data_IF_648017717579
#
_entry.id   IF_648017717579
#
_cell.length_a   1.000
_cell.length_b   1.000
_cell.length_c   1.000
_cell.angle_alpha   90.00
_cell.angle_beta   90.00
_cell.angle_gamma   90.00
#
_symmetry.space_group_name_H-M   'P 1'
#
loop_
_entity.id
_entity.type
_entity.pdbx_description
1 polymer ?
#
# COMPACT_ATOMS: atom_id res chain seq x y z
N UNK A 1 -43.35 -35.12 -32.06
CA UNK A 1 -42.65 -34.09 -32.16
C UNK A 1 -42.38 -32.79 -30.88
N UNK A 2 -43.12 -32.60 -29.98
CA UNK A 2 -42.86 -32.61 -28.35
C UNK A 2 -41.14 -32.69 -27.83
N UNK A 3 -40.96 -34.00 -28.12
CA UNK A 3 -39.74 -34.59 -28.27
C UNK A 3 -38.41 -34.35 -28.48
N UNK A 4 -38.55 -33.96 -29.96
CA UNK A 4 -38.08 -33.11 -30.56
C UNK A 4 -37.51 -32.14 -30.63
N UNK A 5 -38.47 -31.27 -29.88
CA UNK A 5 -38.37 -29.96 -29.91
C UNK A 5 -37.26 -29.47 -28.18
N UNK A 6 -38.03 -30.81 -27.28
CA UNK A 6 -37.10 -30.19 -26.04
C UNK A 6 -35.41 -30.94 -26.59
N UNK A 7 -34.93 -31.58 -27.56
CA UNK A 7 -33.43 -32.37 -28.01
C UNK A 7 -32.96 -30.88 -28.55
N UNK A 8 -33.65 -30.22 -29.53
CA UNK A 8 -32.74 -29.38 -30.28
C UNK A 8 -32.26 -27.85 -29.70
N UNK A 9 -33.09 -27.57 -28.25
CA UNK A 9 -33.17 -26.73 -27.07
C UNK A 9 -31.77 -27.13 -26.14
N UNK A 10 -31.56 -28.13 -26.59
CA UNK A 10 -30.03 -28.81 -25.44
C UNK A 10 -28.96 -28.63 -26.63
N UNK A 11 -28.97 -28.25 -27.56
CA UNK A 11 -27.89 -28.03 -28.86
C UNK A 11 -27.56 -26.69 -28.76
N UNK A 12 -28.44 -25.54 -28.10
CA UNK A 12 -27.89 -24.53 -28.26
C UNK A 12 -26.69 -24.27 -27.56
N UNK A 13 -25.51 -24.34 -27.88
CA UNK A 13 -24.33 -24.05 -27.05
C UNK A 13 -24.78 -22.63 -26.40
N UNK A 14 -24.85 -22.85 -25.52
CA UNK A 14 -24.51 -21.73 -24.16
C UNK A 14 -23.20 -21.10 -24.69
N UNK A 15 -22.77 -20.37 -25.49
CA UNK A 15 -21.77 -19.40 -25.60
C UNK A 15 -21.74 -18.44 -24.07
N UNK A 16 -21.82 -19.43 -22.93
CA UNK A 16 -21.27 -18.04 -22.23
C UNK A 16 -20.24 -16.86 -22.72
N UNK A 17 -21.13 -16.34 -22.61
CA UNK A 17 -20.05 -14.69 -22.98
C UNK A 17 -19.31 -14.79 -22.05
N UNK A 18 -18.26 -15.16 -22.61
CA UNK A 18 -16.64 -14.58 -21.21
C UNK A 18 -16.92 -13.44 -21.48
N UNK A 19 -17.17 -12.80 -20.14
CA UNK A 19 -17.04 -11.28 -20.58
C UNK A 19 -15.30 -10.89 -20.82
N UNK A 20 -15.21 -10.45 -21.66
CA UNK A 20 -13.25 -9.76 -22.08
C UNK A 20 -12.94 -9.33 -21.06
N UNK A 21 -11.87 -9.22 -20.60
CA UNK A 21 -11.12 -8.22 -19.58
C UNK A 21 -11.08 -6.67 -20.70
N UNK A 22 -11.04 -5.46 -19.81
CA UNK A 22 -11.04 -4.84 -20.72
C UNK A 22 -9.71 -4.45 -21.58
N UNK A 23 -9.38 -4.05 -22.73
CA UNK A 23 -8.56 -3.57 -22.92
C UNK A 23 -7.18 -2.72 -22.92
N UNK A 24 -7.16 -3.02 -21.65
CA UNK A 24 -6.23 -1.85 -20.77
C UNK A 24 -5.26 -1.46 -21.69
N UNK A 25 -4.24 -0.53 -21.42
CA UNK A 25 -2.94 -0.16 -22.49
C UNK A 25 -1.77 -1.06 -23.17
N UNK A 26 -3.21 -2.57 -22.95
CA UNK A 26 -1.67 -3.79 -23.72
C UNK A 26 -2.05 -4.54 -22.86
N UNK A 27 -1.51 -6.33 -23.10
CA UNK A 27 -0.92 -7.05 -22.77
C UNK A 27 -2.01 -8.31 -22.78
N UNK A 28 -1.60 -9.32 -22.24
CA UNK A 28 -2.36 -10.60 -21.92
C UNK A 28 -3.04 -10.26 -20.74
N UNK A 29 -2.44 -9.81 -19.56
CA UNK A 29 -2.61 -10.24 -18.29
C UNK A 29 -1.44 -11.40 -17.32
N UNK A 30 -0.73 -11.93 -18.21
CA UNK A 30 0.11 -13.20 -17.86
C UNK A 30 1.39 -12.48 -17.24
N UNK A 31 1.85 -13.33 -16.50
CA UNK A 31 3.40 -12.94 -16.04
C UNK A 31 4.09 -12.16 -16.85
N UNK A 32 4.50 -13.01 -17.91
CA UNK A 32 5.36 -12.58 -19.38
C UNK A 32 4.74 -11.49 -19.80
N UNK A 33 4.09 -11.37 -20.13
CA UNK A 33 2.50 -10.27 -20.79
C UNK A 33 1.45 -9.36 -19.93
N UNK A 34 2.26 -8.89 -19.16
CA UNK A 34 1.04 -8.24 -18.24
C UNK A 34 0.04 -6.88 -19.17
N UNK A 35 -1.00 -7.39 -18.41
CA UNK A 35 -1.80 -6.10 -18.39
C UNK A 35 -1.15 -4.77 -18.16
N UNK A 36 -1.30 -3.71 -18.88
CA UNK A 36 -0.49 -2.35 -18.82
C UNK A 36 -1.71 -0.71 -18.61
N UNK A 37 -1.06 -0.44 -17.29
CA UNK A 37 -1.72 0.53 -16.86
C UNK A 37 -0.94 2.01 -17.57
N UNK A 38 -1.21 2.58 -18.27
CA UNK A 38 -0.36 3.56 -19.22
C UNK A 38 -1.27 4.75 -18.81
N UNK A 39 -2.29 5.02 -18.98
CA UNK A 39 -3.00 6.00 -18.44
C UNK A 39 -4.21 6.50 -17.06
N UNK A 40 -4.49 7.18 -16.94
CA UNK A 40 -5.51 8.19 -15.97
C UNK A 40 -6.82 6.48 -16.11
N UNK A 41 -6.98 6.73 -17.86
CA UNK A 41 -8.05 5.85 -17.69
C UNK A 41 -7.91 4.28 -17.65
N UNK A 42 -6.84 4.07 -17.98
CA UNK A 42 -6.37 2.91 -17.82
C UNK A 42 -6.56 2.29 -16.62
N UNK A 43 -6.50 3.13 -15.78
CA UNK A 43 -6.20 2.56 -13.99
C UNK A 43 -8.22 2.83 -13.84
N UNK A 44 -8.61 3.78 -14.28
CA UNK A 44 -10.08 3.67 -13.94
C UNK A 44 -10.81 2.77 -14.99
N UNK A 45 -10.88 1.97 -15.72
CA UNK A 45 -11.30 1.16 -16.35
C UNK A 45 -11.04 0.11 -15.23
N UNK A 46 -9.68 -0.31 -14.72
CA UNK A 46 -9.32 -1.19 -13.34
C UNK A 46 -10.55 -1.15 -12.52
N UNK A 47 -10.58 -0.07 -12.05
CA UNK A 47 -11.19 -0.01 -10.57
C UNK A 47 -12.73 0.08 -11.29
N UNK A 48 -13.39 -0.12 -11.99
CA UNK A 48 -14.63 -0.14 -12.79
C UNK A 48 -14.87 -1.73 -13.18
N UNK A 49 -13.47 -2.21 -13.31
CA UNK A 49 -14.03 -3.89 -14.24
C UNK A 49 -13.64 -4.66 -12.80
N UNK A 50 -13.18 -4.00 -11.57
CA UNK A 50 -13.25 -4.86 -10.02
C UNK A 50 -14.70 -4.52 -9.69
N UNK A 51 -15.03 -3.43 -9.36
CA UNK A 51 -16.04 -2.65 -8.86
C UNK A 51 -17.26 -3.37 -8.86
N UNK A 52 -17.73 -3.60 -10.71
CA UNK A 52 -19.06 -4.11 -10.85
C UNK A 52 -19.28 -5.95 -11.34
N UNK A 53 -18.04 -6.55 -10.55
CA UNK A 53 -18.15 -7.60 -10.16
C UNK A 53 -17.40 -8.42 -11.30
N UNK A 54 -17.33 -7.93 -12.33
CA UNK A 54 -16.76 -8.37 -13.74
C UNK A 54 -15.58 -9.33 -13.44
N UNK A 55 -14.54 -9.09 -12.92
CA UNK A 55 -13.14 -9.71 -12.15
C UNK A 55 -13.89 -10.84 -11.67
N UNK A 56 -14.84 -11.23 -11.01
CA UNK A 56 -14.73 -12.62 -10.01
C UNK A 56 -14.58 -13.63 -10.80
N UNK A 57 -14.86 -13.79 -12.00
CA UNK A 57 -14.85 -15.31 -13.18
C UNK A 57 -13.14 -15.34 -13.21
N UNK A 58 -12.39 -13.96 -12.76
CA UNK A 58 -10.78 -13.81 -13.68
C UNK A 58 -9.98 -14.64 -12.65
N UNK A 59 -9.65 -15.76 -12.75
CA UNK A 59 -9.21 -16.78 -11.97
C UNK A 59 -7.70 -17.56 -12.54
N UNK A 60 -6.72 -16.95 -12.54
CA UNK A 60 -5.67 -17.46 -13.87
C UNK A 60 -4.88 -19.26 -12.87
N UNK A 61 -5.50 -18.74 -11.97
CA UNK A 61 -4.56 -20.00 -11.18
C UNK A 61 -5.93 -21.19 -10.51
N UNK A 62 -6.95 -20.84 -11.32
CA UNK A 62 -8.21 -21.84 -10.93
C UNK A 62 -7.90 -22.46 -9.47
N UNK A 63 -8.25 -21.39 -8.73
CA UNK A 63 -8.08 -21.64 -6.96
C UNK A 63 -9.63 -21.28 -6.30
N UNK A 64 -10.00 -20.55 -7.62
CA UNK A 64 -11.78 -20.46 -6.63
C UNK A 64 -11.63 -19.44 -6.17
N UNK A 65 -10.66 -18.52 -5.96
CA UNK A 65 -10.33 -17.22 -5.25
C UNK A 65 -11.15 -16.02 -6.50
N UNK A 66 -11.07 -15.76 -7.89
CA UNK A 66 -11.82 -14.38 -8.81
C UNK A 66 -10.65 -13.71 -8.63
N UNK A 67 -11.50 -12.32 -9.11
CA UNK A 67 -10.92 -10.73 -8.99
C UNK A 67 -9.60 -10.64 -8.76
N UNK A 68 -9.54 -11.29 -10.32
CA UNK A 68 -8.37 -11.18 -11.04
C UNK A 68 -6.59 -12.16 -10.43
N UNK A 69 -6.90 -13.03 -9.28
CA UNK A 69 -6.10 -14.07 -8.62
C UNK A 69 -5.33 -14.43 -9.80
N UNK A 70 -4.09 -14.36 -9.59
CA UNK A 70 -2.89 -14.72 -10.82
C UNK A 70 -2.74 -13.52 -11.79
N UNK A 71 -3.34 -12.94 -11.81
CA UNK A 71 -3.10 -11.69 -13.20
C UNK A 71 -2.44 -11.00 -12.66
N UNK A 72 -1.52 -10.09 -13.87
CA UNK A 72 -0.49 -9.48 -13.86
C UNK A 72 -0.88 -8.03 -14.10
N UNK A 73 -0.77 -7.05 -13.72
CA UNK A 73 -1.24 -5.72 -13.87
C UNK A 73 0.68 -4.88 -14.23
N UNK A 74 0.80 -4.19 -15.21
CA UNK A 74 2.09 -3.33 -14.96
C UNK A 74 1.65 -1.85 -15.52
N UNK A 75 1.87 -0.76 -14.39
CA UNK A 75 2.39 0.53 -14.54
C UNK A 75 3.38 0.76 -15.81
N UNK A 76 3.14 1.83 -16.75
CA UNK A 76 4.20 2.00 -17.47
C UNK A 76 4.45 3.87 -17.46
N UNK A 77 3.39 4.36 -16.89
CA UNK A 77 3.84 5.73 -16.94
C UNK A 77 3.39 6.30 -15.33
N UNK A 78 3.52 7.36 -14.87
CA UNK A 78 3.67 8.44 -13.61
C UNK A 78 1.63 8.54 -14.25
N UNK A 79 0.72 8.27 -13.15
CA UNK A 79 -0.18 8.74 -13.63
C UNK A 79 -0.79 9.83 -12.25
N UNK A 80 -1.49 11.16 -13.39
CA UNK A 80 -1.94 12.21 -12.01
C UNK A 80 -3.30 12.08 -12.30
N UNK A 81 -4.28 11.88 -11.50
CA UNK A 81 -5.55 11.97 -11.08
C UNK A 81 -5.85 13.55 -10.27
N UNK A 82 -5.50 14.68 -10.84
CA UNK A 82 -6.33 15.89 -10.60
C UNK A 82 -7.50 16.20 -10.88
N UNK A 83 -8.01 16.23 -10.63
CA UNK A 83 -9.31 16.59 -11.35
C UNK A 83 -10.73 15.13 -11.19
N UNK A 84 -10.00 14.18 -10.95
CA UNK A 84 -10.37 12.71 -10.98
C UNK A 84 -11.62 12.49 -9.27
N UNK A 85 -12.31 11.73 -9.28
CA UNK A 85 -13.24 12.09 -7.91
C UNK A 85 -12.99 10.54 -8.08
N UNK A 86 -11.89 9.92 -7.08
CA UNK A 86 -11.23 8.71 -7.09
C UNK A 86 -11.94 7.72 -6.39
N UNK A 87 -12.34 6.55 -6.84
CA UNK A 87 -12.85 5.18 -6.57
C UNK A 87 -11.88 4.45 -6.18
N UNK A 88 -11.65 3.23 -4.97
CA UNK A 88 -10.77 2.65 -4.69
C UNK A 88 -11.02 1.54 -6.10
N UNK A 89 -9.54 0.87 -6.23
CA UNK A 89 -9.85 -0.62 -7.31
C UNK A 89 -10.09 -1.52 -5.95
N UNK A 90 -11.11 -2.39 -6.42
CA UNK A 90 -12.21 -3.41 -5.03
C UNK A 90 -12.10 -2.86 -3.95
N UNK A 91 -13.27 -2.60 -3.10
CA UNK A 91 -14.05 -1.86 -2.46
C UNK A 91 -14.55 -2.92 -0.93
N UNK A 92 -14.61 -3.52 -1.48
CA UNK A 92 -15.51 -4.50 -0.44
C UNK A 92 -15.00 -6.08 -0.43
N UNK A 93 -15.34 -7.20 1.04
CA UNK A 93 -14.64 -7.91 0.80
C UNK A 93 -15.14 -9.44 -0.13
N UNK A 94 -16.11 -8.52 -0.92
CA UNK A 94 -16.65 -9.62 -2.02
C UNK A 94 -15.90 -8.52 -3.69
N UNK A 95 -15.67 -8.12 -3.79
CA UNK A 95 -14.84 -6.87 -4.67
C UNK A 95 -14.26 -6.74 -4.64
N UNK A 96 -12.61 -7.55 -4.19
CA UNK A 96 -11.10 -7.35 -3.81
C UNK A 96 -10.41 -7.66 -4.80
N UNK A 97 -9.38 -6.72 -4.83
CA UNK A 97 -7.84 -6.93 -5.95
C UNK A 97 -7.33 -8.52 -5.62
N UNK A 98 -7.19 -9.13 -5.90
CA UNK A 98 -6.48 -10.86 -6.36
C UNK A 98 -5.34 -10.69 -6.89
N UNK A 99 -5.15 -9.62 -7.82
CA UNK A 99 -4.15 -10.29 -8.77
C UNK A 99 -2.33 -9.50 -8.42
N UNK A 100 -1.53 -9.07 -9.24
CA UNK A 100 -0.20 -8.78 -9.19
C UNK A 100 -0.16 -7.34 -9.62
N UNK A 101 0.16 -6.81 -8.93
CA UNK A 101 -0.03 -5.01 -9.47
C UNK A 101 1.68 -4.66 -9.21
N UNK A 102 2.16 -4.12 -10.46
CA UNK A 102 3.54 -3.23 -10.60
C UNK A 102 3.77 -2.44 -11.00
N UNK A 103 3.82 -1.24 -9.80
CA UNK A 103 4.03 -0.02 -10.01
C UNK A 103 4.96 0.66 -11.27
N UNK A 104 6.10 -0.44 -11.02
CA UNK A 104 7.40 -0.57 -11.78
C UNK A 104 8.06 1.02 -11.50
N UNK A 105 7.92 1.68 -10.28
CA UNK A 105 8.70 2.72 -9.68
C UNK A 105 8.28 3.69 -10.41
N UNK A 106 6.97 3.62 -11.21
CA UNK A 106 5.97 4.95 -11.17
C UNK A 106 4.78 5.24 -10.18
N UNK A 107 4.82 6.59 -10.13
CA UNK A 107 3.64 6.73 -9.32
C UNK A 107 2.47 7.36 -9.87
N UNK A 108 1.62 7.71 -8.48
CA UNK A 108 -0.06 7.98 -8.57
C UNK A 108 -0.08 8.97 -7.69
N UNK A 109 -0.35 10.63 -8.25
CA UNK A 109 -0.65 11.56 -7.71
C UNK A 109 -1.87 12.36 -8.00
N UNK A 110 -2.18 12.87 -6.58
CA UNK A 110 -3.36 13.90 -6.57
C UNK A 110 -4.36 13.41 -6.86
N UNK A 111 -4.37 11.98 -6.05
CA UNK A 111 -5.38 11.53 -5.73
C UNK A 111 -6.88 11.62 -4.65
N UNK A 112 -8.06 11.92 -5.48
CA UNK A 112 -8.92 12.46 -3.88
C UNK A 112 -10.19 11.42 -4.15
N UNK A 113 -10.41 10.88 -3.38
CA UNK A 113 -11.46 9.97 -2.72
C UNK A 113 -11.78 10.39 -1.57
N UNK A 114 -13.55 10.19 -1.23
CA UNK A 114 -14.51 10.21 -0.68
C UNK A 114 -14.94 8.65 0.10
N UNK A 115 -13.94 7.75 -0.20
CA UNK A 115 -14.14 6.46 0.07
C UNK A 115 -15.52 5.70 -0.50
N UNK A 116 -15.29 4.55 -0.49
CA UNK A 116 -16.83 3.73 -1.37
C UNK A 116 -17.07 3.01 -0.16
N UNK A 117 -18.32 2.53 -0.08
CA UNK A 117 -19.40 2.29 1.03
C UNK A 117 -19.46 1.04 0.29
N UNK A 118 -19.39 -0.52 0.91
CA UNK A 118 -20.25 -1.64 0.58
C UNK A 118 -21.59 -1.70 1.13
N UNK A 119 -22.31 -2.55 0.41
CA UNK A 119 -23.56 -3.26 1.03
C UNK A 119 -23.48 -3.21 2.69
N UNK A 120 -22.66 -3.56 3.13
CA UNK A 120 -23.21 -3.82 4.73
C UNK A 120 -22.32 -2.38 5.30
N UNK A 121 -22.02 -1.73 4.88
CA UNK A 121 -21.63 -0.25 5.14
C UNK A 121 -20.61 -0.14 5.98
N UNK A 122 -19.52 -0.74 5.32
CA UNK A 122 -18.14 -0.67 5.43
C UNK A 122 -17.53 0.12 4.40
N UNK A 123 -16.79 1.14 4.71
CA UNK A 123 -16.06 2.26 3.63
C UNK A 123 -14.42 2.05 3.93
N UNK A 124 -14.31 2.35 2.34
CA UNK A 124 -12.69 2.18 2.28
C UNK A 124 -11.93 3.09 1.46
N UNK A 125 -10.76 3.47 1.35
CA UNK A 125 -10.37 4.55 0.90
C UNK A 125 -8.94 4.01 0.44
N UNK A 126 -8.28 4.64 -0.44
CA UNK A 126 -6.88 4.13 -0.75
C UNK A 126 -6.87 4.19 -2.24
N UNK A 127 -5.71 3.77 -3.02
CA UNK A 127 -5.52 3.45 -4.65
C UNK A 127 -6.25 2.02 -4.58
N UNK A 128 -6.11 1.22 -3.66
CA UNK A 128 -6.67 0.04 -3.34
C UNK A 128 -7.59 -0.20 -2.51
N UNK A 129 -9.28 -0.10 -2.68
CA UNK A 129 -10.01 -0.35 -1.21
C UNK A 129 -9.67 -1.74 -0.50
N UNK A 130 -9.73 -2.83 -1.52
CA UNK A 130 -9.58 -3.78 -0.79
C UNK A 130 -8.23 -4.57 -1.61
N UNK A 131 -7.17 -4.93 -0.45
CA UNK A 131 -6.25 -6.32 -1.69
C UNK A 131 -6.07 -6.95 -0.85
N UNK A 132 -6.76 -8.44 -1.46
CA UNK A 132 -6.43 -10.04 -0.68
C UNK A 132 -6.14 -10.87 -1.90
N UNK A 133 -5.23 -11.97 -0.91
CA UNK A 133 -4.86 -12.95 -1.70
C UNK A 133 -3.66 -12.23 -2.85
N UNK A 134 -3.46 -10.73 -3.29
CA UNK A 134 -2.71 -10.37 -3.91
C UNK A 134 -1.52 -9.62 -3.72
N UNK A 135 -0.59 -9.11 -4.85
CA UNK A 135 0.40 -8.03 -4.44
C UNK A 135 0.20 -6.70 -4.92
N UNK A 136 0.90 -5.65 -4.41
CA UNK A 136 1.17 -4.23 -4.83
C UNK A 136 2.71 -4.08 -4.56
N UNK A 137 3.04 -3.65 -5.89
CA UNK A 137 4.74 -3.90 -5.67
C UNK A 137 5.39 -2.40 -6.64
N UNK A 138 6.15 -1.92 -6.46
CA UNK A 138 6.72 -0.90 -6.86
C UNK A 138 6.11 0.53 -7.17
N UNK A 139 5.20 0.43 -6.49
CA UNK A 139 3.95 1.60 -6.60
C UNK A 139 4.48 3.27 -5.54
N UNK A 140 4.52 4.31 -5.62
CA UNK A 140 4.51 5.51 -4.80
C UNK A 140 3.08 6.14 -5.42
N UNK A 141 2.61 6.54 -3.90
CA UNK A 141 1.62 7.45 -4.00
C UNK A 141 2.09 8.81 -3.44
N UNK A 142 1.68 10.25 -3.95
CA UNK A 142 1.70 11.12 -3.75
C UNK A 142 0.93 12.31 -3.55
N UNK A 143 0.47 13.06 -2.84
CA UNK A 143 -0.03 13.91 -3.01
C UNK A 143 -1.91 13.59 -2.42
N UNK A 144 -1.91 12.40 -2.19
CA UNK A 144 -3.13 11.89 -2.01
C UNK A 144 -4.20 12.33 -0.73
N UNK A 145 -5.36 12.42 -1.05
CA UNK A 145 -6.40 13.56 0.12
C UNK A 145 -7.15 11.73 -0.20
N UNK A 146 -7.41 11.02 0.66
CA UNK A 146 -8.45 10.13 1.26
C UNK A 146 -8.66 10.33 2.60
N UNK A 147 -10.19 10.66 2.48
CA UNK A 147 -10.94 10.24 3.18
C UNK A 147 -12.33 9.40 3.43
N UNK A 148 -12.79 8.63 4.50
CA UNK A 148 -13.78 7.46 4.57
C UNK A 148 -14.83 7.84 5.55
N UNK A 149 -15.95 7.62 5.31
CA UNK A 149 -17.37 7.40 6.28
C UNK A 149 -17.89 5.93 6.05
N UNK A 150 -17.47 5.13 7.38
CA UNK A 150 -18.59 4.34 7.05
C UNK A 150 -19.74 4.53 7.38
N UNK A 151 -20.89 3.85 7.20
CA UNK A 151 -22.37 4.11 7.45
C UNK A 151 -22.74 3.31 8.89
N UNK A 152 -22.46 1.81 8.68
CA UNK A 152 -21.95 1.12 10.04
C UNK A 152 -20.40 1.73 10.25
N UNK A 153 -19.91 -0.16 11.11
CA UNK A 153 -19.04 0.22 12.48
C UNK A 153 -17.69 0.34 11.59
N UNK A 154 -17.61 0.47 10.24
CA UNK A 154 -15.62 0.16 9.60
C UNK A 154 -15.54 1.10 8.90
N UNK A 155 -14.77 1.60 8.92
CA UNK A 155 -13.91 2.79 7.76
C UNK A 155 -12.41 2.36 8.05
N UNK A 156 -11.71 2.05 7.01
CA UNK A 156 -10.67 1.43 6.50
C UNK A 156 -9.66 2.69 5.68
N UNK A 157 -8.86 3.23 5.72
CA UNK A 157 -8.17 4.54 5.14
C UNK A 157 -6.76 3.81 4.89
N UNK A 158 -6.16 3.89 4.18
CA UNK A 158 -4.66 3.17 3.34
C UNK A 158 -4.05 4.31 2.20
N UNK A 159 -3.32 4.88 1.79
CA UNK A 159 -2.71 5.36 1.06
C UNK A 159 -2.67 4.32 -0.50
N UNK A 160 -1.89 3.17 -0.02
CA UNK A 160 -2.17 1.66 -1.01
C UNK A 160 -3.36 1.17 -0.79
N UNK A 161 -3.91 0.38 0.42
CA UNK A 161 -4.72 0.33 0.45
C UNK A 161 -5.77 0.47 1.88
N UNK A 162 -7.00 0.26 1.65
CA UNK A 162 -7.90 0.57 2.92
C UNK A 162 -7.67 -0.63 3.79
N UNK A 163 -7.98 -2.00 2.88
CA UNK A 163 -7.57 -3.41 3.87
C UNK A 163 -6.39 -4.36 2.86
N UNK A 164 -5.79 -4.88 3.76
CA UNK A 164 -4.85 -6.02 3.11
C UNK A 164 -5.12 -6.85 4.03
N UNK A 165 -5.46 -7.93 3.12
CA UNK A 165 -5.51 -9.61 3.96
C UNK A 165 -5.07 -10.36 3.31
N UNK A 166 -3.90 -10.86 3.98
CA UNK A 166 -3.30 -12.52 3.14
C UNK A 166 -2.09 -12.01 2.15
N UNK A 167 -1.64 -10.65 2.00
CA UNK A 167 -1.41 -10.03 0.96
C UNK A 167 -0.14 -9.70 1.31
N UNK A 168 0.50 -9.18 -0.23
CA UNK A 168 2.28 -8.69 -0.18
C UNK A 168 2.00 -7.24 -0.50
N UNK A 169 2.96 -6.15 -0.07
CA UNK A 169 2.92 -4.98 -0.39
C UNK A 169 4.52 -4.52 -0.20
N UNK A 170 5.03 -4.40 -1.46
CA UNK A 170 6.40 -4.45 -1.88
C UNK A 170 6.68 -3.29 -2.14
N UNK A 171 8.11 -2.66 -1.42
CA UNK A 171 8.80 -1.53 -2.27
C UNK A 171 7.67 -0.19 -2.55
N UNK A 172 6.73 -0.02 -1.58
CA UNK A 172 6.02 1.09 -1.95
C UNK A 172 5.93 2.14 -1.21
N UNK A 173 6.17 3.28 -1.69
CA UNK A 173 5.57 4.73 -0.60
C UNK A 173 4.49 5.06 -0.28
N UNK A 174 3.88 6.17 -0.17
CA UNK A 174 3.15 7.02 0.34
C UNK A 174 3.70 8.40 1.33
N UNK A 175 3.56 9.28 0.44
CA UNK A 175 4.42 10.66 0.26
C UNK A 175 3.33 11.67 0.24
N UNK A 176 3.85 12.82 1.37
CA UNK A 176 3.22 14.13 1.50
C UNK A 176 1.11 14.04 1.30
N UNK A 177 0.70 12.89 2.16
CA UNK A 177 -0.63 12.60 1.54
C UNK A 177 -1.52 12.90 3.03
N UNK A 178 -2.91 13.36 2.94
CA UNK A 178 -3.62 13.45 3.73
C UNK A 178 -4.87 12.22 4.00
N UNK A 179 -4.96 11.21 5.22
CA UNK A 179 -5.39 10.15 5.09
C UNK A 179 -6.93 10.05 6.55
N UNK A 180 -7.64 10.13 6.09
CA UNK A 180 -8.38 10.52 7.17
C UNK A 180 -9.88 9.55 7.05
N UNK A 181 -10.06 8.73 8.74
CA UNK A 181 -11.07 7.64 8.40
C UNK A 181 -12.04 8.57 9.58
N UNK A 182 -13.12 8.32 9.16
CA UNK A 182 -14.56 9.48 10.10
C UNK A 182 -15.38 8.71 9.96
N UNK A 183 -15.87 8.22 11.61
CA UNK A 183 -17.03 7.79 11.81
C UNK A 183 -17.11 7.60 13.60
N UNK A 184 -18.44 7.73 13.96
CA UNK A 184 -18.26 7.41 15.39
C UNK A 184 -18.58 6.40 16.21
N UNK A 185 -17.42 5.44 15.80
CA UNK A 185 -17.57 4.00 16.59
C UNK A 185 -16.19 3.65 16.10
N UNK A 186 -15.92 2.28 17.68
CA UNK A 186 -14.78 1.85 17.10
C UNK A 186 -14.30 1.24 16.24
N UNK A 187 -14.25 1.03 15.17
CA UNK A 187 -13.47 0.35 14.36
C UNK A 187 -13.07 1.53 13.01
N UNK A 188 -12.39 2.25 13.36
CA UNK A 188 -12.05 3.48 12.69
C UNK A 188 -10.56 3.36 12.32
N UNK A 189 -9.94 3.00 10.68
CA UNK A 189 -8.45 2.97 11.24
C UNK A 189 -8.27 3.57 10.52
N UNK A 190 -7.14 4.13 9.91
CA UNK A 190 -6.39 4.82 9.26
C UNK A 190 -4.95 4.98 9.74
N UNK A 191 -3.92 4.39 8.08
CA UNK A 191 -2.33 4.17 8.31
C UNK A 191 -2.20 4.90 6.96
N UNK A 192 -0.32 5.07 6.78
CA UNK A 192 -0.07 5.81 5.67
C UNK A 192 0.08 5.13 4.53
N UNK A 193 0.02 3.52 4.60
CA UNK A 193 0.72 2.39 3.44
C UNK A 193 -1.38 1.93 3.99
N UNK A 194 -1.59 1.28 4.85
CA UNK A 194 -2.68 0.54 4.93
C UNK A 194 -3.49 1.07 6.01
N UNK A 195 -4.90 0.92 5.89
CA UNK A 195 -5.72 1.40 7.09
C UNK A 195 -5.89 -0.22 7.79
N UNK A 196 -6.14 -1.19 7.49
CA UNK A 196 -6.64 -2.43 7.99
C UNK A 196 -4.92 -3.82 7.87
N UNK A 197 -4.74 -4.24 8.61
CA UNK A 197 -4.00 -6.04 7.94
C UNK A 197 -4.49 -6.85 8.93
N UNK A 198 -4.61 -7.71 7.94
CA UNK A 198 -4.37 -9.25 8.70
C UNK A 198 -3.55 -10.26 7.72
N UNK A 199 -2.51 -10.45 8.20
CA UNK A 199 -1.28 -11.53 7.68
C UNK A 199 -0.88 -11.04 6.11
N UNK A 200 -0.69 -9.29 6.73
CA UNK A 200 0.22 -8.29 5.33
C UNK A 200 1.71 -8.73 5.52
N UNK A 201 1.90 -8.65 4.63
CA UNK A 201 4.00 -8.68 4.16
C UNK A 201 4.13 -8.01 3.46
N UNK A 202 4.79 -6.82 4.76
CA UNK A 202 5.49 -5.40 4.05
C UNK A 202 7.01 -5.69 4.29
N UNK A 203 7.25 -5.03 2.84
CA UNK A 203 9.20 -5.20 2.55
C UNK A 203 9.47 -3.53 1.60
N UNK A 204 10.59 -3.01 2.38
CA UNK A 204 10.64 -2.06 1.73
C UNK A 204 9.87 -1.07 1.68
N UNK A 205 9.01 -0.97 2.55
CA UNK A 205 8.02 0.21 2.01
C UNK A 205 8.38 1.54 3.26
N UNK A 206 7.53 3.02 2.88
CA UNK A 206 8.06 3.78 3.12
C UNK A 206 6.66 5.19 3.44
N UNK A 207 6.60 5.67 4.37
CA UNK A 207 5.56 6.45 4.69
C UNK A 207 6.09 7.89 5.20
N UNK A 208 6.21 8.97 4.74
CA UNK A 208 7.01 10.31 4.87
C UNK A 208 5.95 11.04 4.92
N UNK A 209 6.09 12.40 5.85
CA UNK A 209 5.02 13.61 5.55
C UNK A 209 3.64 13.44 5.23
N UNK A 210 2.99 12.22 5.99
CA UNK A 210 1.71 11.75 6.03
C UNK A 210 1.14 13.00 6.86
N UNK A 211 -0.38 13.12 7.31
CA UNK A 211 -0.95 13.33 8.39
C UNK A 211 -1.96 12.31 8.36
N UNK A 212 -2.08 11.35 9.38
CA UNK A 212 -2.95 10.19 9.28
C UNK A 212 -3.89 10.89 10.84
N UNK A 213 -5.53 11.05 10.44
CA UNK A 213 -6.42 10.78 11.13
C UNK A 213 -7.42 9.76 11.26
N UNK A 214 -7.92 9.88 12.40
CA UNK A 214 -9.18 9.03 12.51
C UNK A 214 -9.88 8.87 13.78
N UNK A 215 -10.74 8.39 14.27
CA UNK A 215 -11.85 8.69 14.99
C UNK A 215 -11.10 7.24 16.06
N UNK A 216 -10.54 6.22 14.99
CA UNK A 216 -10.17 5.28 17.13
C UNK A 216 -8.35 4.76 16.62
N UNK A 217 -8.46 4.16 16.18
CA UNK A 217 -6.85 3.82 15.15
C UNK A 217 -6.20 4.40 14.33
N UNK A 218 -5.08 5.31 14.91
CA UNK A 218 -4.35 5.88 13.90
C UNK A 218 -2.59 5.11 14.05
N UNK A 219 -1.97 4.68 12.77
CA UNK A 219 -1.38 3.97 12.88
C UNK A 219 0.08 5.33 11.17
N UNK A 220 1.02 5.46 11.55
CA UNK A 220 1.96 6.06 10.86
C UNK A 220 2.14 5.25 9.28
N UNK A 221 1.88 3.85 10.07
CA UNK A 221 2.01 2.97 8.51
C UNK A 221 0.87 2.17 7.92
N UNK A 222 0.13 1.22 8.81
CA UNK A 222 -0.94 0.45 9.28
C UNK A 222 -1.73 1.51 10.94
N UNK A 223 -2.94 1.26 9.94
CA UNK A 223 -3.99 1.83 11.20
C UNK A 223 -4.56 0.51 12.12
N UNK A 224 -4.65 -0.54 11.70
CA UNK A 224 -4.92 -1.68 12.56
C UNK A 224 -4.45 -2.68 12.02
N UNK A 225 -3.73 -3.83 12.96
CA UNK A 225 -3.13 -5.47 12.66
C UNK A 225 -4.25 -5.69 13.64
N UNK A 226 -4.77 -6.56 12.99
CA UNK A 226 -5.83 -8.05 13.06
C UNK A 226 -5.65 -9.64 12.77
N UNK A 227 -4.61 -9.73 13.57
CA UNK A 227 -4.01 -11.46 12.91
C UNK A 227 -4.80 -12.53 13.36
N UNK A 228 -6.35 -12.03 14.15
CA UNK A 228 -6.98 -13.26 14.68
C UNK A 228 -7.65 -13.86 13.38
N UNK A 229 -7.82 -13.39 12.56
CA UNK A 229 -9.06 -13.90 10.92
C UNK A 229 -7.83 -15.04 10.05
N UNK A 230 -7.09 -15.89 10.70
CA UNK A 230 -6.36 -16.81 9.81
C UNK A 230 -5.36 -16.43 8.99
N UNK A 231 -5.21 -15.42 8.64
CA UNK A 231 -4.32 -15.31 7.45
C UNK A 231 -2.75 -14.91 7.70
N UNK A 232 -2.57 -15.69 9.24
CA UNK A 232 -1.28 -15.08 9.74
C UNK A 232 -0.75 -14.08 10.13
N UNK A 233 0.54 -14.07 10.93
CA UNK A 233 1.08 -12.95 11.52
C UNK A 233 1.74 -12.53 10.12
N UNK A 234 1.26 -10.82 10.30
CA UNK A 234 1.48 -9.70 9.67
C UNK A 234 3.01 -8.99 10.16
N UNK A 235 3.80 -8.84 9.10
CA UNK A 235 5.36 -8.77 8.61
C UNK A 235 5.98 -7.43 8.39
N UNK A 236 6.78 -6.70 8.96
CA UNK A 236 7.50 -5.73 8.72
C UNK A 236 8.91 -6.06 8.47
N UNK A 237 9.42 -5.58 7.36
CA UNK A 237 10.96 -5.53 6.62
C UNK A 237 11.66 -4.46 5.77
N UNK A 238 12.49 -3.90 6.65
CA UNK A 238 12.98 -3.01 5.89
C UNK A 238 11.85 -1.57 5.92
N UNK A 239 11.24 -1.48 6.84
CA UNK A 239 9.96 -0.23 6.39
C UNK A 239 10.58 0.75 7.33
N UNK A 240 9.75 2.13 7.25
CA UNK A 240 9.94 2.85 7.74
C UNK A 240 8.74 3.87 7.88
N UNK A 241 8.63 4.93 8.54
CA UNK A 241 7.90 6.04 9.26
C UNK A 241 8.72 7.57 9.58
N UNK A 242 8.52 8.44 8.63
CA UNK A 242 9.52 9.70 8.80
C UNK A 242 8.38 10.83 8.82
N UNK A 243 8.31 11.92 9.41
CA UNK A 243 7.95 13.14 9.64
C UNK A 243 6.27 12.91 9.25
N UNK A 244 5.71 11.69 9.71
CA UNK A 244 4.28 11.70 9.93
C UNK A 244 3.73 12.05 11.17
N UNK A 245 2.53 12.77 10.97
CA UNK A 245 1.75 13.27 11.92
C UNK A 245 0.37 12.43 12.00
N UNK A 246 -0.23 11.77 12.95
CA UNK A 246 -1.57 10.47 13.39
C UNK A 246 -1.92 11.10 15.21
N UNK A 247 -3.26 11.36 14.12
CA UNK A 247 -4.03 12.39 15.28
C UNK A 247 -5.02 11.38 15.21
N UNK A 248 -6.14 10.34 16.48
CA UNK A 248 -6.68 9.61 16.98
C UNK A 248 -7.69 10.56 17.55
N UNK A 249 -8.65 11.11 17.48
CA UNK A 249 -9.87 11.38 18.14
C UNK A 249 -10.60 10.66 18.76
N UNK A 250 -11.39 10.90 19.61
CA UNK A 250 -12.40 9.85 20.41
C UNK A 250 -13.69 11.05 20.01
N UNK A 251 -15.04 10.62 19.60
CA UNK A 251 -16.17 11.20 19.94
C UNK A 251 -16.13 10.38 21.58
N UNK A 252 -17.29 11.12 22.22
CA UNK A 252 -18.12 10.44 23.90
C UNK A 252 -18.30 9.27 23.85
N UNK A 253 -18.79 8.60 22.65
CA UNK A 253 -19.47 7.38 22.42
C UNK A 253 -18.67 5.96 23.01
N UNK A 254 -17.82 5.93 22.75
CA UNK A 254 -17.01 4.40 23.01
C UNK A 254 -15.54 4.64 23.52
N UNK A 255 -15.03 5.77 23.50
CA UNK A 255 -13.28 5.87 24.31
C UNK A 255 -12.00 5.48 23.89
N UNK A 256 -12.39 5.04 22.89
CA UNK A 256 -11.18 4.11 22.17
C UNK A 256 -10.50 4.98 21.23
N UNK A 257 -9.10 5.65 21.84
CA UNK A 257 -8.29 6.66 20.73
C UNK A 257 -6.72 6.33 21.11
N UNK A 258 -5.85 5.37 19.68
CA UNK A 258 -4.74 4.97 19.41
C UNK A 258 -4.00 5.76 18.98
N UNK A 259 -3.21 5.98 19.22
CA UNK A 259 -1.84 6.41 17.69
C UNK A 259 -0.95 5.84 18.09
N UNK A 260 -0.65 5.18 17.10
CA UNK A 260 0.97 4.14 17.04
C UNK A 260 2.36 5.09 15.92
N UNK A 261 3.17 5.67 15.94
CA UNK A 261 3.91 6.16 14.79
C UNK A 261 4.26 4.39 13.53
N UNK A 262 3.89 3.14 14.18
CA UNK A 262 3.75 2.26 12.89
C UNK A 262 2.40 1.76 13.11
N UNK A 263 1.95 1.07 14.25
CA UNK A 263 0.69 0.92 14.30
C UNK A 263 -0.17 1.30 15.27
N UNK A 264 -1.45 1.74 14.78
CA UNK A 264 -2.33 2.22 15.71
C UNK A 264 -3.07 1.11 16.78
N UNK A 265 -3.38 -0.06 16.47
CA UNK A 265 -4.04 -1.20 18.02
C UNK A 265 -3.23 -2.55 16.71
N UNK A 266 -2.96 -3.12 17.71
CA UNK A 266 -2.70 -5.12 17.51
C UNK A 266 -3.79 -5.39 17.98
N UNK A 267 -4.22 -6.52 17.70
CA UNK A 267 -5.51 -7.06 18.01
C UNK A 267 -5.43 -8.55 17.95
N UNK A 268 -4.73 -9.28 18.88
CA UNK A 268 -4.69 -10.62 18.86
C UNK A 268 -3.92 -11.26 18.03
N UNK A 269 -2.24 -10.58 18.04
CA UNK A 269 -1.60 -10.15 16.82
C UNK A 269 -0.25 -10.40 17.54
N UNK A 270 0.91 -11.18 16.48
CA UNK A 270 2.11 -11.34 17.12
C UNK A 270 3.16 -10.62 15.53
N UNK A 271 3.31 -9.30 15.84
CA UNK A 271 3.59 -8.18 14.78
C UNK A 271 5.29 -9.15 14.85
N UNK A 272 6.20 -9.26 13.54
CA UNK A 272 7.12 -9.57 13.34
C UNK A 272 7.58 -8.01 12.58
N UNK A 273 8.64 -7.37 13.19
CA UNK A 273 9.47 -5.91 12.84
C UNK A 273 10.80 -6.05 12.53
N UNK A 274 11.34 -6.08 11.35
CA UNK A 274 12.77 -6.46 10.84
C UNK A 274 12.99 -5.04 10.39
N UNK A 275 14.34 -4.80 10.67
CA UNK A 275 15.39 -3.41 10.47
C UNK A 275 14.22 -2.40 10.02
N UNK A 276 13.27 -1.65 10.59
CA UNK A 276 12.58 -0.58 11.12
C UNK A 276 12.87 0.47 11.28
N UNK A 277 12.75 1.74 11.13
CA UNK A 277 12.34 3.01 11.98
C UNK A 277 11.01 3.84 11.86
N UNK A 278 11.07 4.25 13.57
CA UNK A 278 9.92 5.43 13.17
C UNK A 278 10.86 7.00 13.75
N UNK A 279 10.97 8.00 12.89
CA UNK A 279 11.65 9.34 12.89
C UNK A 279 10.60 10.20 12.60
N UNK A 280 10.68 11.11 13.83
CA UNK A 280 9.84 12.82 13.81
C UNK A 280 8.49 12.38 13.87
N UNK A 281 7.58 11.54 13.95
CA UNK A 281 6.64 10.81 14.03
C UNK A 281 5.97 11.61 15.90
N UNK A 282 5.16 12.52 14.91
CA UNK A 282 3.66 13.35 16.05
C UNK A 282 2.64 12.63 16.56
N UNK A 283 2.58 11.95 17.52
CA UNK A 283 1.67 11.18 17.97
C UNK A 283 0.70 12.14 18.90
N UNK A 284 -0.71 12.20 18.66
CA UNK A 284 -1.29 12.50 19.67
C UNK A 284 -2.65 11.60 19.50
N UNK A 285 -3.25 11.54 21.04
CA UNK A 285 -4.76 11.74 21.49
C UNK A 285 -5.77 12.20 21.71
N UNK A 286 -6.61 13.08 21.19
CA UNK A 286 -7.64 13.50 21.51
C UNK A 286 -9.08 13.35 21.62
N UNK A 287 -9.72 14.20 22.00
CA UNK A 287 -10.80 14.05 23.09
C UNK A 287 -11.37 13.14 24.76
N UNK A 288 -12.63 13.11 24.73
CA UNK A 288 -12.96 13.04 26.20
C UNK A 288 -12.87 11.58 26.80
N UNK A 289 -12.43 11.07 25.93
CA UNK A 289 -12.46 9.29 25.97
C UNK A 289 -12.25 8.89 27.96
N UNK A 290 -12.78 7.62 28.04
CA UNK A 290 -12.58 7.29 29.54
C UNK A 290 -11.00 7.62 29.88
N UNK A 291 -10.57 8.26 30.95
CA UNK A 291 -9.04 6.99 31.62
C UNK A 291 -8.97 5.67 31.36
N UNK A 292 -7.72 5.36 30.23
CA UNK A 292 -7.12 4.44 30.10
C UNK A 292 -7.46 3.55 28.46
N UNK A 293 -8.50 4.27 28.10
CA UNK A 293 -8.75 3.85 26.79
C UNK A 293 -8.05 4.92 25.78
N UNK A 294 -6.89 5.25 26.20
CA UNK A 294 -5.98 5.55 24.93
C UNK A 294 -4.72 6.00 25.19
N UNK A 295 -4.15 5.67 24.41
CA UNK A 295 -2.61 4.95 24.18
C UNK A 295 -1.96 6.04 23.16
N UNK A 296 -0.70 6.06 23.09
CA UNK A 296 0.25 6.35 21.94
C UNK A 296 1.68 5.37 22.38
N UNK A 297 2.26 5.04 21.18
CA UNK A 297 3.75 4.56 21.12
C UNK A 297 3.98 4.42 20.05
N UNK A 298 5.36 4.28 20.09
CA UNK A 298 6.69 4.17 18.78
C UNK A 298 6.23 3.28 18.03
N UNK A 299 6.28 1.63 17.61
CA UNK A 299 6.04 1.22 17.40
C UNK A 299 4.06 0.58 17.53
N UNK A 300 3.59 0.84 18.57
CA UNK A 300 1.93 0.06 18.55
C UNK A 300 1.50 1.33 19.33
N UNK A 301 0.38 2.29 19.25
CA UNK A 301 -0.36 2.90 20.57
C UNK A 301 -1.16 1.97 21.28
N UNK A 302 -1.76 0.83 20.85
CA UNK A 302 -2.17 -0.33 21.84
C UNK A 302 -1.88 -1.60 21.29
N UNK A 303 -1.89 -2.72 22.38
CA UNK A 303 -1.69 -3.97 22.19
C UNK A 303 -2.72 -4.76 23.23
N UNK A 304 -3.72 -5.07 22.08
CA UNK A 304 -5.11 -5.99 23.16
C UNK A 304 -4.80 -7.22 22.57
N UNK A 305 -5.68 -8.17 23.42
CA UNK A 305 -5.87 -9.38 23.48
C UNK A 305 -4.63 -10.22 23.27
N UNK A 306 -3.43 -10.14 23.95
CA UNK A 306 -2.24 -10.68 24.53
C UNK A 306 -0.77 -10.62 23.12
N UNK A 307 -1.39 -9.53 22.50
CA UNK A 307 -0.62 -9.02 21.08
C UNK A 307 0.75 -8.71 22.11
N UNK A 308 1.95 -9.14 20.67
CA UNK A 308 3.63 -8.60 21.32
C UNK A 308 3.82 -8.15 20.21
N UNK A 309 4.88 -7.16 20.10
CA UNK A 309 6.25 -7.15 19.04
C UNK A 309 7.05 -7.79 19.51
N UNK A 310 7.88 -8.71 17.75
CA UNK A 310 9.23 -9.62 18.10
C UNK A 310 9.80 -8.54 17.35
N UNK A 311 10.40 -7.36 17.64
CA UNK A 311 11.65 -6.34 17.26
C UNK A 311 12.78 -7.12 16.76
N UNK A 312 13.53 -6.88 15.70
CA UNK A 312 15.01 -7.01 15.48
C UNK A 312 15.23 -5.78 14.96
N UNK A 313 16.49 -5.36 15.21
CA UNK A 313 17.66 -4.43 14.80
C UNK A 313 16.63 -3.05 14.19
N UNK A 314 15.55 -2.68 15.22
CA UNK A 314 14.89 -1.72 14.92
C UNK A 314 14.89 -0.28 15.67
N UNK A 315 15.04 0.75 15.29
CA UNK A 315 15.02 2.18 15.83
C UNK A 315 14.34 2.96 15.48
N UNK A 316 14.22 4.03 16.45
CA UNK A 316 13.43 5.52 16.49
C UNK A 316 14.02 6.64 17.24
N UNK A 317 13.76 7.83 16.55
CA UNK A 317 14.04 9.27 17.36
C UNK A 317 13.15 10.13 17.04
N UNK A 318 12.84 11.11 17.77
CA UNK A 318 12.36 12.44 17.78
C UNK A 318 10.87 11.88 18.06
N UNK A 319 10.52 11.28 18.48
CA UNK A 319 8.96 10.80 18.42
C UNK A 319 8.34 11.88 19.85
N UNK A 320 9.14 11.99 20.83
CA UNK A 320 8.90 12.63 22.23
C UNK A 320 8.15 11.55 23.34
N UNK A 321 8.07 10.00 22.82
CA UNK A 321 7.18 9.18 23.40
C UNK A 321 8.57 7.90 23.60
N UNK A 322 8.61 7.09 23.95
CA UNK A 322 9.27 5.72 24.17
C UNK A 322 8.41 5.00 24.19
N UNK A 323 6.91 4.74 24.73
CA UNK A 323 6.33 3.55 24.99
C UNK A 323 5.75 2.56 23.66
N UNK A 324 5.35 1.30 23.89
CA UNK A 324 5.48 0.12 23.41
C UNK A 324 6.31 -0.12 22.12
N UNK A 325 7.67 0.74 22.16
CA UNK A 325 8.57 0.60 21.09
C UNK A 325 9.02 -1.38 20.50
N UNK A 326 8.51 -2.43 21.86
CA UNK A 326 9.24 -3.10 21.54
C UNK A 326 10.52 -3.00 22.41
N UNK A 327 12.18 -4.00 21.71
CA UNK A 327 13.10 -3.57 21.64
C UNK A 327 13.84 -2.66 21.28
N UNK A 328 13.17 -2.13 20.17
CA UNK A 328 13.72 -1.19 19.50
C UNK A 328 14.50 -0.10 20.60
N UNK A 329 15.56 0.38 19.86
CA UNK A 329 16.55 1.47 20.39
C UNK A 329 15.99 2.63 20.04
N UNK A 330 15.97 3.86 20.66
CA UNK A 330 16.32 5.09 20.81
C UNK A 330 17.54 5.61 20.47
N UNK A 331 17.49 6.38 19.24
CA UNK A 331 18.80 7.26 18.80
C UNK A 331 18.73 8.35 18.94
N UNK A 332 19.45 9.28 18.96
CA UNK A 332 19.95 10.48 19.05
C UNK A 332 19.49 11.14 17.60
N UNK A 333 18.75 12.55 17.56
CA UNK A 333 18.66 12.90 15.59
C UNK A 333 20.15 12.61 14.75
N UNK A 334 20.88 12.87 15.91
CA UNK A 334 22.63 12.98 15.10
C UNK A 334 22.49 11.90 14.39
N UNK A 335 22.27 10.51 15.05
CA UNK A 335 22.43 9.35 14.67
C UNK A 335 21.93 9.16 13.21
N UNK A 336 20.47 9.75 13.16
CA UNK A 336 19.81 9.49 11.96
C UNK A 336 20.58 10.21 10.79
N UNK A 337 21.00 12.19 11.48
CA UNK A 337 21.48 12.74 9.89
C UNK A 337 23.15 12.56 9.73
N UNK A 338 23.65 11.73 10.45
CA UNK A 338 25.42 10.85 10.31
C UNK A 338 25.43 9.84 9.74
N UNK A 339 23.75 9.53 9.37
CA UNK A 339 24.62 7.61 8.70
C UNK A 339 24.97 6.77 10.01
N UNK A 340 24.73 6.80 11.29
CA UNK A 340 25.00 6.31 12.47
C UNK A 340 23.93 5.09 12.10
N UNK A 341 22.67 5.49 12.03
CA UNK A 341 21.20 4.30 11.82
C UNK A 341 21.06 3.54 10.78
N UNK A 342 21.71 4.35 9.87
CA UNK A 342 22.06 3.97 7.72
C UNK A 342 23.03 2.76 8.37
N UNK A 343 24.28 2.61 8.92
CA UNK A 343 25.25 1.90 8.87
C UNK A 343 24.44 0.61 9.76
N UNK A 344 23.70 0.80 10.92
CA UNK A 344 22.84 -0.25 11.65
C UNK A 344 21.75 -1.02 11.04
N UNK A 345 21.05 -0.43 10.50
CA UNK A 345 20.23 -0.84 9.10
C UNK A 345 20.33 -1.80 7.97
N UNK A 346 21.91 -1.29 7.72
CA UNK A 346 22.87 -2.18 6.59
C UNK A 346 22.01 -1.17 4.93
N UNK A 347 22.70 -2.34 4.15
CA UNK A 347 22.37 -1.61 2.99
C UNK A 347 21.24 -1.71 2.19
N UNK A 348 19.89 -2.02 3.24
CA UNK A 348 18.36 -1.49 2.60
C UNK A 348 18.36 -0.34 2.70
N UNK A 349 18.91 0.36 3.19
CA UNK A 349 19.05 1.87 3.74
C UNK A 349 20.22 3.00 3.15
N UNK A 350 20.11 4.00 2.71
CA UNK A 350 21.43 5.08 2.63
C UNK A 350 20.57 6.43 3.32
N UNK A 351 21.84 7.03 3.60
CA UNK A 351 21.33 8.33 4.48
C UNK A 351 21.11 9.77 2.87
N UNK A 352 19.91 10.58 3.16
CA UNK A 352 19.56 11.23 2.82
C UNK A 352 19.12 12.48 3.19
N UNK A 353 19.34 13.48 3.54
CA UNK A 353 19.15 14.69 4.33
C UNK A 353 19.85 14.17 5.61
N UNK A 354 18.67 14.05 6.76
CA UNK A 354 18.57 14.06 7.84
C UNK A 354 18.25 13.17 8.49
N UNK A 355 17.80 12.53 7.24
CA UNK A 355 16.81 10.71 7.92
C UNK A 355 17.35 9.86 6.67
N UNK A 356 17.39 8.66 6.90
CA UNK A 356 17.24 7.44 5.60
C UNK A 356 16.19 7.28 5.14
N UNK A 357 16.30 6.90 3.84
CA UNK A 357 15.45 6.48 2.69
C UNK A 357 15.89 5.15 2.37
N UNK A 358 15.01 3.94 2.24
CA UNK A 358 15.46 2.82 1.05
C UNK A 358 16.44 3.04 0.27
N UNK A 359 17.31 1.97 0.33
CA UNK A 359 17.71 2.14 -1.15
C UNK A 359 16.65 1.39 -2.08
N UNK A 360 15.93 2.14 -3.22
CA UNK A 360 15.75 1.61 -4.56
C UNK A 360 16.25 1.15 -5.33
N UNK A 361 16.11 0.41 -6.11
CA UNK A 361 17.37 0.32 -7.23
C UNK A 361 17.77 1.46 -7.45
N UNK A 362 18.53 1.22 -8.54
CA UNK A 362 19.57 2.49 -8.67
C UNK A 362 18.98 3.10 -9.65
N UNK A 363 18.62 4.53 -9.26
CA UNK A 363 17.81 5.34 -10.52
C UNK A 363 19.01 5.54 -11.69
N UNK A 364 18.71 4.55 -12.94
CA UNK A 364 19.68 4.58 -13.98
C UNK A 364 18.85 5.86 -15.20
N UNK A 365 18.07 6.15 -15.14
CA UNK A 365 17.26 6.94 -15.65
C UNK A 365 18.53 8.33 -16.52
N UNK A 366 19.34 9.18 -15.44
CA UNK A 366 20.07 9.48 -15.98
C UNK A 366 21.00 8.79 -17.29
N UNK A 367 21.80 7.27 -17.08
CA UNK A 367 22.35 6.81 -17.52
C UNK A 367 22.01 6.33 -18.81
N UNK A 368 20.92 6.08 -18.34
CA UNK A 368 19.62 5.49 -19.60
C UNK A 368 19.88 6.37 -21.06
N UNK A 369 19.13 7.49 -20.72
CA UNK A 369 19.47 8.64 -21.31
C UNK A 369 20.63 8.93 -22.00
N UNK A 370 21.51 9.15 -21.05
CA UNK A 370 23.26 8.88 -21.95
C UNK A 370 23.44 7.91 -22.84
N UNK A 371 23.03 6.63 -22.28
CA UNK A 371 23.25 5.62 -23.80
C UNK A 371 22.15 5.82 -24.73
N UNK A 372 21.23 5.82 -24.28
CA UNK A 372 20.32 6.58 -25.65
C UNK A 372 20.94 7.79 -26.41
N UNK A 373 21.95 8.21 -26.55
CA UNK A 373 22.11 9.84 -26.75
C UNK A 373 23.17 8.94 -27.93
N UNK A 374 24.22 8.39 -27.06
CA UNK A 374 25.36 7.90 -27.64
C UNK A 374 25.12 6.69 -29.16
N UNK A 375 23.83 6.09 -28.58
CA UNK A 375 23.25 5.27 -29.35
C UNK A 375 22.80 5.88 -30.46
N UNK A 376 22.24 7.18 -30.62
CA UNK A 376 21.65 8.33 -31.48
C UNK A 376 23.06 8.70 -32.23
N UNK A 377 24.17 8.65 -32.01
CA UNK A 377 25.44 9.09 -32.89
C UNK A 377 25.76 8.53 -34.10
N UNK A 378 25.77 9.05 -35.21
CA UNK A 378 25.86 8.79 -36.19
C UNK A 378 27.69 8.60 -36.55
N UNK A 379 28.18 6.60 -36.33
CA UNK A 379 29.34 6.74 -36.45
C UNK A 379 30.27 7.12 -37.55
N UNK A 380 29.78 7.02 -38.71
CA UNK A 380 30.45 7.60 -39.73
C UNK A 380 30.62 9.51 -39.35
N UNK A 381 30.14 9.69 -38.99
CA UNK A 381 30.81 11.20 -38.03
C UNK A 381 31.92 11.47 -37.26
N UNK A 382 32.32 10.21 -37.10
CA UNK A 382 33.46 10.15 -35.80
C UNK A 382 34.94 9.38 -36.71
N UNK A 383 35.68 9.78 -35.99
CA UNK A 383 36.79 9.31 -36.60
C UNK A 383 37.29 7.66 -35.85
N UNK A 384 37.10 8.20 -34.62
CA UNK A 384 37.15 6.77 -33.88
C UNK A 384 35.88 6.66 -32.91
N UNK A 385 35.20 5.51 -33.03
CA UNK A 385 34.20 5.21 -32.66
C UNK A 385 33.87 4.33 -31.06
N UNK A 386 35.33 4.03 -31.15
CA UNK A 386 35.46 2.56 -30.16
C UNK A 386 34.95 2.90 -29.17
N UNK A 387 35.78 4.28 -28.22
CA UNK A 387 35.73 4.26 -26.79
C UNK A 387 34.45 4.86 -26.37
N UNK A 388 33.44 5.30 -27.06
CA UNK A 388 31.12 5.24 -26.98
C UNK A 388 31.42 3.77 -26.70
N UNK A 389 31.10 3.24 -28.11
CA UNK A 389 31.51 1.67 -27.95
C UNK A 389 31.34 0.88 -26.61
N UNK A 390 32.64 0.83 -26.30
CA UNK A 390 33.35 0.39 -25.26
C UNK A 390 32.79 1.32 -24.01
N UNK A 391 32.59 2.17 -23.98
CA UNK A 391 31.59 3.00 -22.53
C UNK A 391 30.22 2.15 -22.39
N UNK A 392 29.52 1.96 -23.52
CA UNK A 392 27.95 1.40 -23.46
C UNK A 392 28.12 0.30 -23.10
N UNK A 393 28.97 -0.23 -23.75
CA UNK A 393 29.16 -1.69 -23.30
C UNK A 393 28.87 -2.13 -22.11
N UNK A 394 30.30 -1.15 -21.10
CA UNK A 394 30.63 -1.13 -19.97
C UNK A 394 30.09 -1.11 -18.81
N UNK A 395 28.54 -0.36 -18.97
CA UNK A 395 27.52 -0.18 -18.26
C UNK A 395 27.17 -1.54 -17.20
N UNK A 396 27.68 -1.59 -16.26
CA UNK A 396 26.63 -2.89 -15.72
C UNK A 396 25.72 -2.12 -15.07
N UNK A 397 24.51 -3.19 -14.47
CA UNK A 397 23.55 -2.39 -13.98
C UNK A 397 22.93 -3.55 -12.72
#
# INVERSE_FOLDING_TARGET
>A
LLLALCLVMALVPMTAFAEEAPSFGGGTGTQGDPWLIASQEDLIALAEFLNSGNAEQFDAEAAGIGNCHGYYFKQTADIDLTGVSWEPIGYSGSYYFAGNYDGDGHSIKNAISTGKVDPDGFATAGIFGWVAFGSVENLHVKNANFVATGQNNYSYVGGIAGVCYGSSIKNCSVVNSSLESKRNNNNNCAGSIVGYSTGGRFEKCAAENNQVKTMAYGGGFVGEVDDGYGAGNSTFTNCYVANCTVISETDDVQGTSFAGGFVGEMTDSALTVQNCYVYQATLSTEGTAVPGDKGTGVFAGNLWGGSSIADTNCFFGACGITENAGTAAEKAEEDFANGTVAGLLGDAFAQVGDYLKINGPADYSSVDAAIAKANALEKDNYKDFSAVEAAVNAVVR
#
